data_IF_525114363531
#
_entry.id   IF_525114363531
#
_cell.length_a   1.000
_cell.length_b   1.000
_cell.length_c   1.000
_cell.angle_alpha   90.00
_cell.angle_beta   90.00
_cell.angle_gamma   90.00
#
_symmetry.space_group_name_H-M   'P 1'
#
loop_
_entity.id
_entity.type
_entity.pdbx_description
1 polymer ?
#
# COMPACT_ATOMS: atom_id res chain seq x y z
N UNK A 1 33.18 9.68 1.40
CA UNK A 1 32.29 7.84 1.21
C UNK A 1 31.70 8.39 0.33
N UNK A 2 31.72 7.29 -1.28
CA UNK A 2 30.77 8.02 -2.34
C UNK A 2 29.37 6.89 -2.34
N UNK A 3 28.21 7.73 -2.06
CA UNK A 3 27.43 6.60 -1.83
C UNK A 3 26.65 6.16 -3.33
N UNK A 4 27.53 6.50 -4.10
CA UNK A 4 27.17 5.65 -5.80
C UNK A 4 27.80 4.74 -6.40
N UNK A 5 29.14 4.54 -5.09
CA UNK A 5 29.76 3.34 -5.91
C UNK A 5 28.86 2.15 -6.45
N UNK A 6 28.30 0.93 -6.99
CA UNK A 6 27.82 0.00 -7.42
C UNK A 6 28.04 -1.29 -5.96
N UNK A 7 29.23 -1.07 -5.39
CA UNK A 7 29.64 -1.89 -3.69
C UNK A 7 28.58 -1.48 -2.94
N UNK A 8 28.66 -0.03 -2.55
CA UNK A 8 27.71 0.75 -1.65
C UNK A 8 26.33 0.03 -2.13
N UNK A 9 25.90 0.31 -3.05
CA UNK A 9 24.34 0.42 -3.62
C UNK A 9 23.92 -1.27 -3.13
N UNK A 10 24.58 -2.48 -3.72
CA UNK A 10 24.87 -3.97 -2.84
C UNK A 10 24.37 -3.97 -1.90
N UNK A 11 25.12 -3.23 -0.80
CA UNK A 11 25.47 -3.34 0.66
C UNK A 11 24.09 -2.99 1.12
N UNK A 12 23.56 -1.32 0.91
CA UNK A 12 22.84 -0.85 1.19
C UNK A 12 21.39 -1.96 0.74
N UNK A 13 20.82 -2.62 -0.42
CA UNK A 13 20.11 -3.22 -0.96
C UNK A 13 19.92 -4.84 0.24
N UNK A 14 21.17 -5.04 0.19
CA UNK A 14 21.03 -6.61 1.62
C UNK A 14 20.76 -5.78 2.50
N UNK A 15 21.33 -4.80 3.21
CA UNK A 15 21.24 -4.40 4.78
C UNK A 15 19.60 -4.00 4.33
N UNK A 16 18.75 -3.32 3.51
CA UNK A 16 17.31 -3.27 3.41
C UNK A 16 16.32 -4.16 3.62
N UNK A 17 17.04 -5.41 2.72
CA UNK A 17 16.47 -7.02 2.59
C UNK A 17 16.66 -7.18 3.88
N UNK A 18 17.58 -7.84 4.33
CA UNK A 18 17.90 -7.94 6.06
C UNK A 18 17.00 -7.61 6.76
N UNK A 19 16.64 -6.69 7.13
CA UNK A 19 15.87 -5.35 7.69
C UNK A 19 14.25 -5.66 7.15
N UNK A 20 13.91 -5.65 6.28
CA UNK A 20 12.57 -6.30 5.90
C UNK A 20 12.30 -7.51 6.25
N UNK A 21 13.33 -8.22 6.18
CA UNK A 21 12.89 -10.02 6.63
C UNK A 21 12.86 -10.37 7.98
N UNK A 22 13.40 -8.86 8.76
CA UNK A 22 13.57 -9.44 10.27
C UNK A 22 12.26 -8.78 10.51
N UNK A 23 11.54 -7.88 9.81
CA UNK A 23 10.19 -6.88 10.54
C UNK A 23 9.34 -8.36 9.70
N UNK A 24 9.27 -9.00 8.77
CA UNK A 24 8.57 -9.86 8.50
C UNK A 24 7.94 -10.87 9.79
N UNK A 25 9.78 -11.65 10.09
CA UNK A 25 10.00 -12.59 10.71
C UNK A 25 9.34 -12.20 12.50
N UNK A 26 9.68 -11.02 12.54
CA UNK A 26 9.36 -10.82 14.28
C UNK A 26 7.76 -10.80 13.97
N UNK A 27 7.24 -9.70 13.08
CA UNK A 27 5.79 -9.46 13.18
C UNK A 27 5.17 -11.03 12.97
N UNK A 28 5.66 -11.98 12.42
CA UNK A 28 5.06 -13.65 12.08
C UNK A 28 5.39 -14.36 13.68
N UNK A 29 6.47 -13.86 14.42
CA UNK A 29 6.81 -14.27 15.92
C UNK A 29 5.66 -14.00 16.76
N UNK A 30 5.62 -12.41 16.53
CA UNK A 30 4.20 -11.91 17.34
C UNK A 30 2.83 -11.80 17.40
N UNK A 31 2.91 -12.45 16.27
CA UNK A 31 1.18 -12.56 15.63
C UNK A 31 0.64 -14.09 16.06
N UNK A 32 1.56 -15.09 16.93
CA UNK A 32 1.51 -15.74 17.55
C UNK A 32 0.80 -15.56 19.19
N UNK A 33 1.43 -14.76 19.56
CA UNK A 33 1.13 -14.05 20.66
C UNK A 33 0.26 -12.83 20.84
N UNK A 34 -0.55 -12.69 19.79
CA UNK A 34 -1.47 -11.79 19.42
C UNK A 34 -2.93 -12.53 19.99
N UNK A 35 -3.41 -11.37 21.11
CA UNK A 35 -4.83 -11.57 21.50
C UNK A 35 -5.91 -12.18 20.54
N UNK A 36 -6.21 -12.85 20.14
CA UNK A 36 -7.14 -13.19 18.95
C UNK A 36 -8.44 -13.18 19.00
N UNK A 37 -8.73 -13.07 20.68
CA UNK A 37 -10.34 -12.69 21.29
C UNK A 37 -10.37 -11.33 21.52
N UNK A 38 -11.43 -10.94 22.20
CA UNK A 38 -11.84 -9.28 22.48
C UNK A 38 -11.85 -8.05 21.94
N UNK A 39 -11.96 -7.08 22.51
CA UNK A 39 -11.72 -5.98 21.85
C UNK A 39 -10.73 -5.03 20.97
N UNK A 40 -9.35 -6.27 21.72
CA UNK A 40 -7.90 -6.09 21.36
C UNK A 40 -7.95 -6.83 19.67
N UNK A 41 -8.55 -8.03 19.78
CA UNK A 41 -8.64 -8.89 18.35
C UNK A 41 -9.46 -8.13 17.32
N UNK A 42 -10.93 -7.58 17.32
CA UNK A 42 -11.31 -6.57 16.64
C UNK A 42 -10.59 -5.27 16.21
N UNK A 43 -9.59 -4.70 17.14
CA UNK A 43 -8.78 -3.55 16.41
C UNK A 43 -7.64 -4.07 15.48
N UNK A 44 -7.07 -4.81 16.36
CA UNK A 44 -6.24 -5.98 15.64
C UNK A 44 -6.81 -6.29 14.02
N UNK A 45 -7.71 -6.82 14.16
CA UNK A 45 -8.10 -6.93 11.96
C UNK A 45 -8.86 -6.07 11.81
N UNK A 46 -8.98 -4.66 12.61
CA UNK A 46 -9.36 -3.41 11.44
C UNK A 46 -8.11 -2.23 11.22
N UNK A 47 -6.86 -2.94 11.95
CA UNK A 47 -5.78 -2.36 11.46
C UNK A 47 -5.24 -2.11 10.21
N UNK A 48 -5.00 -3.43 9.04
CA UNK A 48 -5.25 -3.44 7.89
C UNK A 48 -5.49 -2.56 7.11
N UNK A 49 -7.17 -2.44 7.32
CA UNK A 49 -7.81 -1.79 6.53
C UNK A 49 -7.92 -0.38 6.81
N UNK A 50 -7.58 0.08 8.00
CA UNK A 50 -7.63 1.81 8.75
C UNK A 50 -6.04 1.91 8.11
N UNK A 51 -4.79 1.36 8.28
CA UNK A 51 -3.39 1.95 7.72
C UNK A 51 -3.78 2.03 6.24
N UNK A 52 -4.71 1.27 5.54
CA UNK A 52 -4.76 1.53 3.62
C UNK A 52 -4.99 2.48 3.39
N UNK A 53 -6.23 3.19 4.36
CA UNK A 53 -7.25 4.33 4.04
C UNK A 53 -6.40 5.56 4.34
N UNK A 54 -6.29 5.23 5.80
CA UNK A 54 -5.22 6.76 6.33
C UNK A 54 -3.60 7.00 5.28
N UNK A 55 -3.30 5.97 4.57
CA UNK A 55 -2.22 5.86 3.63
C UNK A 55 -2.33 6.44 2.02
N UNK A 56 -3.61 5.81 1.77
CA UNK A 56 -4.62 6.26 0.18
C UNK A 56 -5.37 8.15 0.53
N UNK A 57 -5.66 7.98 1.31
CA UNK A 57 -6.16 9.30 1.65
C UNK A 57 -5.56 10.48 1.24
N UNK A 58 -4.42 11.11 2.06
CA UNK A 58 -3.46 12.13 1.42
C UNK A 58 -3.00 11.96 0.13
N UNK A 59 -3.03 10.28 -0.47
CA UNK A 59 -2.33 10.12 -1.48
C UNK A 59 -3.31 10.94 -2.86
N UNK A 60 -4.60 11.07 -2.25
CA UNK A 60 -6.13 11.00 -3.09
C UNK A 60 -6.15 12.76 -2.96
N UNK A 61 -5.78 13.46 -1.95
CA UNK A 61 -5.94 15.04 -1.52
C UNK A 61 -4.60 15.46 -2.46
N UNK A 62 -3.71 14.58 -2.52
CA UNK A 62 -2.23 15.41 -3.30
C UNK A 62 -2.42 15.11 -4.90
N UNK A 63 -3.20 14.38 -5.12
CA UNK A 63 -3.45 14.38 -6.63
C UNK A 63 -4.93 15.32 -7.01
N UNK A 64 -5.16 15.70 -5.80
CA UNK A 64 -7.01 16.90 -6.44
C UNK A 64 -7.85 15.72 -6.83
N UNK A 65 -8.78 16.74 -7.24
CA UNK A 65 -9.97 16.28 -7.61
C UNK A 65 -10.42 14.88 -8.88
N UNK A 66 -8.86 14.66 -9.39
CA UNK A 66 -8.77 13.80 -10.10
C UNK A 66 -8.41 12.31 -9.52
N UNK A 67 -7.31 12.46 -8.74
CA UNK A 67 -7.32 11.52 -7.92
C UNK A 67 -8.48 10.72 -7.19
N UNK A 68 -9.01 11.66 -6.56
CA UNK A 68 -10.39 10.86 -6.09
C UNK A 68 -11.46 10.41 -7.16
N UNK A 69 -11.55 10.81 -8.41
CA UNK A 69 -12.53 10.62 -9.53
C UNK A 69 -11.61 9.17 -9.99
N UNK A 70 -10.50 8.99 -9.45
CA UNK A 70 -9.96 7.16 -10.10
C UNK A 70 -9.92 6.65 -9.31
N UNK A 71 -10.16 6.94 -8.03
CA UNK A 71 -9.93 5.90 -6.78
C UNK A 71 -11.66 5.43 -6.91
N UNK A 72 -12.44 6.64 -7.04
CA UNK A 72 -14.40 6.15 -7.08
C UNK A 72 -14.11 4.99 -8.18
N UNK A 73 -13.64 5.27 -9.39
CA UNK A 73 -14.09 4.32 -10.32
C UNK A 73 -13.26 3.52 -10.17
N UNK A 74 -12.12 2.97 -9.88
CA UNK A 74 -11.32 1.92 -9.76
C UNK A 74 -12.17 0.61 -8.24
N UNK A 75 -12.69 1.79 -7.22
CA UNK A 75 -13.56 1.16 -6.05
C UNK A 75 -14.63 0.34 -7.22
N UNK A 76 -15.57 1.21 -7.51
CA UNK A 76 -16.68 0.74 -8.28
C UNK A 76 -16.42 -0.52 -9.17
N UNK A 77 -15.57 -0.41 -10.21
CA UNK A 77 -15.04 -1.36 -11.38
C UNK A 77 -14.64 -2.71 -10.48
N UNK A 78 -13.86 -2.80 -9.22
CA UNK A 78 -13.69 -3.42 -8.30
C UNK A 78 -14.91 -4.49 -7.82
N UNK A 79 -15.68 -3.61 -7.45
CA UNK A 79 -16.84 -3.82 -6.98
C UNK A 79 -18.16 -4.68 -7.96
N UNK A 80 -17.61 -4.39 -9.27
CA UNK A 80 -18.51 -5.02 -10.00
C UNK A 80 -17.86 -6.27 -10.84
N UNK A 81 -16.51 -6.04 -11.12
CA UNK A 81 -15.78 -7.21 -11.59
C UNK A 81 -14.78 -7.99 -11.11
N UNK A 82 -14.98 -8.26 -9.56
CA UNK A 82 -14.22 -9.06 -8.88
C UNK A 82 -13.12 -9.10 -9.54
N UNK A 83 -12.45 -8.75 -10.29
CA UNK A 83 -11.08 -8.84 -10.71
C UNK A 83 -10.29 -7.82 -10.45
N UNK A 84 -9.29 -7.35 -9.57
CA UNK A 84 -8.24 -6.73 -8.85
C UNK A 84 -7.44 -6.05 -10.19
N UNK A 85 -6.98 -6.84 -11.20
CA UNK A 85 -6.19 -6.39 -12.12
C UNK A 85 -6.64 -5.50 -13.09
N UNK A 86 -7.94 -5.95 -13.59
CA UNK A 86 -8.80 -5.14 -14.29
C UNK A 86 -9.47 -3.58 -13.69
N UNK A 87 -9.73 -3.38 -12.46
CA UNK A 87 -9.40 -2.53 -11.48
C UNK A 87 -8.88 -1.80 -11.17
N UNK A 88 -7.63 -2.12 -11.40
CA UNK A 88 -6.23 -1.36 -11.24
C UNK A 88 -5.57 -1.01 -12.57
N UNK A 89 -6.02 -1.62 -13.53
CA UNK A 89 -5.62 -0.68 -15.34
C UNK A 89 -6.27 0.25 -15.12
N UNK A 90 -8.11 -0.33 -14.64
CA UNK A 90 -8.92 0.99 -15.36
C UNK A 90 -9.01 2.63 -14.31
N UNK A 91 -8.27 2.36 -13.28
CA UNK A 91 -7.89 2.96 -12.50
C UNK A 91 -7.14 4.15 -13.10
N UNK A 92 -5.74 3.16 -12.81
CA UNK A 92 -4.56 3.83 -13.52
C UNK A 92 -4.52 4.74 -14.53
N UNK A 93 -5.36 4.10 -15.74
CA UNK A 93 -5.92 5.19 -17.38
C UNK A 93 -6.52 6.20 -16.68
N UNK A 94 -7.58 5.90 -15.99
CA UNK A 94 -8.09 7.25 -15.33
C UNK A 94 -7.67 8.66 -15.01
N UNK A 95 -6.83 8.28 -13.69
CA UNK A 95 -5.76 8.66 -13.47
C UNK A 95 -4.68 9.56 -14.53
N UNK A 96 -4.43 8.69 -15.02
CA UNK A 96 -3.28 9.09 -16.12
C UNK A 96 -3.78 9.79 -17.62
N UNK A 97 -5.38 9.41 -17.79
CA UNK A 97 -6.09 10.44 -19.06
C UNK A 97 -6.51 11.77 -18.28
N UNK A 98 -7.24 11.51 -16.49
CA UNK A 98 -6.94 12.87 -16.05
C UNK A 98 -5.32 14.07 -15.48
N UNK A 99 -4.71 13.03 -15.61
CA UNK A 99 -3.52 14.01 -15.17
C UNK A 99 -2.86 14.97 -17.10
N UNK A 100 -3.27 14.05 -17.69
CA UNK A 100 -2.99 14.98 -19.38
C UNK A 100 -3.81 16.06 -19.64
N UNK A 101 -4.90 16.02 -18.78
CA UNK A 101 -5.84 17.03 -19.35
C UNK A 101 -6.02 18.41 -18.66
N UNK A 102 -5.32 17.48 -17.77
CA UNK A 102 -4.77 19.42 -17.07
C UNK A 102 -3.26 19.48 -16.78
#
# INVERSE_FOLDING_TARGET
MNLYSPENAVLVIALAALATYFMRVGGLLLAGYLPTGGRFGRALKALPGTILISLAAPGFFNEGLIGLAGGLITVAITFKTKNVFLAMLAGMLVVALGRHFY
#
